data_IF_183474202709
#
_entry.id   IF_183474202709
#
_cell.length_a   1.000
_cell.length_b   1.000
_cell.length_c   1.000
_cell.angle_alpha   90.00
_cell.angle_beta   90.00
_cell.angle_gamma   90.00
#
_symmetry.space_group_name_H-M   'P 1'
#
loop_
_entity.id
_entity.type
_entity.pdbx_description
1 polymer ?
#
# COMPACT_ATOMS: atom_id res chain seq x y z
N UNK A 1 12.80 14.53 9.19
CA UNK A 1 11.62 14.46 8.32
C UNK A 1 10.50 13.04 9.75
N UNK A 2 9.49 13.66 10.35
CA UNK A 2 8.92 12.75 11.01
C UNK A 2 8.41 11.92 10.73
N UNK A 3 8.16 10.43 10.62
CA UNK A 3 7.64 9.50 10.19
C UNK A 3 6.58 8.96 11.52
N UNK A 4 5.55 8.81 11.46
CA UNK A 4 4.40 7.78 12.12
C UNK A 4 4.18 6.72 11.93
N UNK A 5 4.57 5.64 12.44
CA UNK A 5 4.09 4.10 12.05
C UNK A 5 2.92 3.78 12.57
N UNK A 6 2.10 2.95 11.49
CA UNK A 6 0.58 2.43 12.40
C UNK A 6 0.40 0.97 11.75
N UNK A 7 -0.36 0.21 12.30
CA UNK A 7 0.04 -1.13 11.94
C UNK A 7 -2.01 -1.31 12.68
N UNK A 8 -2.76 -2.26 11.63
CA UNK A 8 -4.07 -2.78 11.90
C UNK A 8 -3.84 -3.48 12.63
N UNK A 9 -3.73 -3.26 13.97
CA UNK A 9 -3.50 -4.66 14.60
C UNK A 9 -4.43 -4.93 15.52
N UNK A 10 -4.41 -6.80 15.77
CA UNK A 10 -5.14 -7.64 16.84
C UNK A 10 -4.05 -8.30 17.93
N UNK A 11 -3.07 -7.78 17.79
CA UNK A 11 -1.59 -8.16 18.56
C UNK A 11 -0.24 -7.37 18.62
N UNK A 12 -0.22 -6.95 19.91
CA UNK A 12 1.05 -5.83 20.07
C UNK A 12 2.34 -6.46 19.52
N UNK A 13 3.17 -5.58 18.20
CA UNK A 13 4.32 -6.05 17.71
C UNK A 13 5.43 -5.89 18.64
N UNK A 14 6.12 -6.94 18.94
CA UNK A 14 7.31 -7.13 19.66
C UNK A 14 8.25 -5.94 19.22
N UNK A 15 8.66 -4.69 19.75
CA UNK A 15 10.09 -4.11 19.72
C UNK A 15 9.89 -3.62 18.16
N UNK A 16 9.02 -2.41 18.03
CA UNK A 16 9.12 -1.27 17.32
C UNK A 16 8.78 -0.26 18.08
N UNK A 17 9.46 0.83 18.53
CA UNK A 17 9.18 1.92 19.17
C UNK A 17 8.20 3.01 18.48
N UNK A 18 7.51 3.39 18.72
CA UNK A 18 6.89 4.43 18.19
C UNK A 18 5.73 4.27 17.32
N UNK A 19 5.38 2.51 17.72
CA UNK A 19 3.47 2.17 16.80
C UNK A 19 2.83 2.43 17.49
N UNK A 20 1.68 3.25 16.85
CA UNK A 20 0.52 3.42 17.56
C UNK A 20 -0.37 2.38 17.20
N UNK A 21 -0.88 1.54 17.99
CA UNK A 21 -2.23 0.80 17.62
C UNK A 21 -3.62 1.41 17.47
N UNK A 22 -4.33 0.95 16.45
CA UNK A 22 -5.61 1.83 16.36
C UNK A 22 -6.53 -0.11 16.96
N UNK A 23 -6.88 0.26 17.99
CA UNK A 23 -7.68 -1.05 18.56
C UNK A 23 -8.64 -1.48 18.08
N UNK A 24 -9.26 -2.48 17.98
CA UNK A 24 -10.27 -3.15 17.72
C UNK A 24 -11.61 -2.56 18.61
N UNK A 25 -12.23 -1.87 18.08
CA UNK A 25 -13.14 -1.23 19.06
C UNK A 25 -14.96 -2.03 19.06
N UNK A 26 -14.75 -3.31 19.03
CA UNK A 26 -15.46 -4.45 19.10
C UNK A 26 -15.89 -4.40 17.55
N UNK A 27 -16.41 -4.26 16.99
CA UNK A 27 -16.97 -4.58 15.50
C UNK A 27 -15.59 -3.95 14.80
N UNK A 28 -15.48 -5.00 14.14
CA UNK A 28 -15.01 -4.94 13.09
C UNK A 28 -14.87 -3.56 11.98
N UNK A 29 -14.12 -2.52 12.15
CA UNK A 29 -14.10 -1.85 11.05
C UNK A 29 -12.98 -2.44 10.25
N UNK A 30 -13.38 -1.66 8.64
CA UNK A 30 -12.66 -2.31 7.62
C UNK A 30 -11.33 -2.16 7.98
N UNK A 31 -11.04 -2.57 6.98
CA UNK A 31 -8.85 -1.70 7.14
C UNK A 31 -9.07 -0.58 6.21
N UNK A 32 -10.29 -0.03 5.29
CA UNK A 32 -10.06 1.13 4.62
C UNK A 32 -10.68 2.25 5.78
N UNK A 33 -11.39 1.75 6.80
CA UNK A 33 -11.84 2.70 7.64
C UNK A 33 -10.48 2.99 8.55
N UNK A 34 -9.77 1.97 9.19
CA UNK A 34 -8.67 2.37 9.67
C UNK A 34 -7.64 3.28 9.26
N UNK A 35 -6.87 2.97 8.15
CA UNK A 35 -6.85 3.65 6.67
C UNK A 35 -7.00 5.35 7.60
N UNK A 36 -8.23 5.74 6.63
CA UNK A 36 -8.77 6.91 7.26
C UNK A 36 -8.57 7.52 8.50
N UNK A 37 -8.53 6.85 9.59
CA UNK A 37 -8.55 7.04 10.79
C UNK A 37 -6.72 7.41 11.20
N UNK A 38 -6.00 6.43 10.71
CA UNK A 38 -4.42 6.66 10.54
C UNK A 38 -3.95 7.90 10.00
N UNK A 39 -4.67 8.47 8.92
CA UNK A 39 -4.49 9.59 8.19
C UNK A 39 -5.12 10.59 8.73
N UNK A 40 -6.03 10.70 9.15
CA UNK A 40 -6.15 12.40 10.38
C UNK A 40 -5.37 12.19 11.59
N UNK A 41 -5.09 11.16 12.15
CA UNK A 41 -4.02 10.92 13.41
C UNK A 41 -2.89 11.24 13.16
N UNK A 42 -2.41 11.26 11.56
CA UNK A 42 -1.02 11.13 11.10
C UNK A 42 -0.94 12.68 11.02
N UNK A 43 -2.35 13.47 10.66
CA UNK A 43 -2.10 14.80 10.49
C UNK A 43 -2.68 15.91 11.56
N UNK A 44 -2.92 15.12 12.84
CA UNK A 44 -3.38 15.92 13.62
C UNK A 44 -1.72 16.34 14.49
N UNK A 45 -0.87 14.97 14.18
CA UNK A 45 0.35 14.88 14.59
C UNK A 45 1.56 15.79 14.00
N UNK A 46 1.12 15.94 12.79
CA UNK A 46 2.19 16.77 12.12
C UNK A 46 3.14 16.26 11.79
N UNK A 47 2.93 14.89 11.21
CA UNK A 47 3.82 14.03 10.57
C UNK A 47 4.12 14.39 9.00
N UNK A 48 5.47 13.97 8.69
CA UNK A 48 5.70 14.27 7.23
C UNK A 48 5.21 13.10 6.34
N UNK A 49 5.42 11.93 6.93
CA UNK A 49 4.84 10.58 6.72
C UNK A 49 4.20 9.78 7.35
N UNK A 50 3.47 9.18 6.86
CA UNK A 50 2.55 7.50 7.83
C UNK A 50 3.19 6.18 6.95
N UNK A 51 3.60 5.69 8.09
CA UNK A 51 4.05 4.53 7.99
C UNK A 51 2.76 3.17 8.32
N UNK A 52 1.67 2.70 6.94
CA UNK A 52 1.02 2.34 7.03
C UNK A 52 1.05 0.55 7.13
N UNK A 53 1.48 -0.67 7.74
CA UNK A 53 2.07 -2.06 7.80
C UNK A 53 1.29 -2.59 8.14
N UNK A 54 1.20 -4.24 7.79
CA UNK A 54 0.60 -5.03 8.60
C UNK A 54 1.45 -5.53 9.43
N UNK A 55 0.66 -6.53 10.68
CA UNK A 55 1.31 -6.59 11.70
C UNK A 55 2.61 -7.78 11.73
N UNK A 56 2.36 -8.34 10.73
CA UNK A 56 3.25 -9.26 10.42
C UNK A 56 4.25 -9.43 9.46
N UNK A 57 4.44 -7.56 9.21
CA UNK A 57 5.70 -7.18 8.17
C UNK A 57 6.80 -7.12 9.10
N UNK A 58 8.04 -7.67 8.26
CA UNK A 58 9.34 -7.42 9.30
C UNK A 58 10.21 -6.40 8.08
N UNK A 59 10.47 -5.28 8.55
CA UNK A 59 11.48 -4.75 7.54
C UNK A 59 12.67 -4.47 7.99
N UNK A 60 13.25 -5.65 7.15
CA UNK A 60 14.94 -5.69 7.17
C UNK A 60 15.97 -5.07 7.13
N UNK A 61 15.48 -3.46 6.64
CA UNK A 61 16.80 -2.85 5.87
C UNK A 61 16.13 -1.04 6.49
N UNK A 62 15.78 -1.24 7.38
CA UNK A 62 14.96 0.17 8.35
C UNK A 62 16.12 1.39 8.10
N UNK A 63 17.23 1.20 8.24
CA UNK A 63 18.13 2.21 7.72
C UNK A 63 17.62 2.74 6.07
N UNK A 64 17.48 2.35 5.52
CA UNK A 64 16.82 2.68 4.08
C UNK A 64 15.70 3.26 3.67
N UNK A 65 14.43 3.35 4.72
CA UNK A 65 13.44 3.82 4.72
C UNK A 65 13.00 5.26 4.20
N UNK A 66 14.36 6.18 5.22
CA UNK A 66 14.29 7.30 5.34
C UNK A 66 14.72 8.50 3.84
N UNK A 67 16.48 7.81 3.39
CA UNK A 67 16.70 7.89 2.45
C UNK A 67 15.79 8.01 1.37
N UNK A 68 15.12 6.55 0.81
CA UNK A 68 14.43 6.45 0.12
C UNK A 68 13.36 7.29 -0.13
N UNK A 69 12.44 7.55 0.90
CA UNK A 69 11.22 8.36 1.26
C UNK A 69 11.71 9.92 0.61
N UNK A 70 12.87 10.54 0.53
CA UNK A 70 13.48 11.39 0.38
C UNK A 70 13.66 11.56 -1.06
N UNK A 71 14.20 10.73 -1.34
CA UNK A 71 14.00 10.31 -2.99
C UNK A 71 12.87 10.19 -3.61
N UNK A 72 11.51 9.89 -3.14
CA UNK A 72 9.98 9.36 -3.40
C UNK A 72 9.57 11.13 -3.52
N UNK A 73 10.07 11.10 -2.14
CA UNK A 73 9.21 12.93 -2.28
C UNK A 73 9.88 13.91 -3.18
N UNK A 74 11.21 14.29 -3.48
CA UNK A 74 12.07 14.82 -4.94
C UNK A 74 11.58 13.95 -6.36
N UNK A 75 11.24 13.20 -6.13
CA UNK A 75 10.77 12.58 -7.70
C UNK A 75 9.11 12.44 -7.98
N UNK A 76 8.36 13.31 -7.21
CA UNK A 76 6.88 13.62 -7.00
C UNK A 76 6.21 12.64 -6.52
N UNK A 77 6.80 12.15 -5.45
CA UNK A 77 5.91 10.56 -5.02
C UNK A 77 5.22 11.01 -3.95
N UNK A 78 3.86 10.44 -3.52
CA UNK A 78 3.08 10.64 -2.15
C UNK A 78 2.81 9.93 -1.76
N UNK A 79 3.06 8.62 -2.26
CA UNK A 79 2.58 7.39 -2.08
C UNK A 79 3.88 6.03 -2.22
N UNK A 80 4.64 5.55 -1.38
CA UNK A 80 5.61 4.82 -1.72
C UNK A 80 5.42 2.80 -1.16
N UNK A 81 5.43 2.42 -1.23
CA UNK A 81 5.49 0.83 -0.76
C UNK A 81 6.93 -0.34 -1.08
N UNK A 82 6.70 -1.20 -0.72
CA UNK A 82 7.76 -2.42 -1.00
C UNK A 82 7.98 -3.21 -2.41
N UNK A 83 6.81 -3.29 -2.66
CA UNK A 83 6.15 -4.58 -4.00
C UNK A 83 5.02 -3.79 -4.34
N UNK A 84 5.22 -3.39 -5.91
CA UNK A 84 3.51 -3.32 -6.57
C UNK A 84 3.48 -3.63 -7.50
N UNK A 85 2.94 -3.15 -8.45
CA UNK A 85 2.44 -3.11 -10.22
C UNK A 85 2.64 -1.62 -10.64
N UNK A 86 3.25 -1.71 -11.76
CA UNK A 86 3.87 -0.70 -13.25
C UNK A 86 2.30 -0.44 -13.70
N UNK A 87 1.07 -1.30 -13.80
CA UNK A 87 -0.01 -1.31 -14.40
C UNK A 87 -0.88 -2.20 -13.44
N UNK A 88 -2.14 -1.82 -13.78
CA UNK A 88 -3.29 -2.37 -12.83
C UNK A 88 -4.04 -2.83 -14.52
N UNK A 89 -4.30 -4.32 -14.77
CA UNK A 89 -5.77 -4.68 -15.47
C UNK A 89 -6.72 -5.17 -14.69
N UNK A 90 -6.71 -5.39 -13.47
CA UNK A 90 -7.54 -6.25 -12.52
C UNK A 90 -7.09 -5.39 -11.14
N UNK A 91 -8.44 -5.47 -10.18
CA UNK A 91 -7.63 -4.90 -8.74
C UNK A 91 -6.62 -5.42 -8.10
N UNK A 92 -6.51 -6.84 -8.39
CA UNK A 92 -5.58 -8.49 -7.96
C UNK A 92 -4.33 -8.04 -8.74
N UNK A 93 -3.59 -7.26 -8.18
CA UNK A 93 -2.59 -6.88 -8.93
C UNK A 93 -1.47 -7.74 -9.35
N UNK A 94 -1.52 -8.68 -8.20
CA UNK A 94 -0.51 -10.00 -8.04
C UNK A 94 -1.12 -11.47 -8.87
N UNK A 95 -2.18 -11.29 -9.62
CA UNK A 95 -2.94 -12.10 -10.45
C UNK A 95 -2.66 -11.77 -12.00
N UNK A 96 -1.72 -10.34 -12.01
CA UNK A 96 -0.95 -10.24 -13.17
C UNK A 96 0.02 -10.90 -13.89
N UNK A 97 -0.20 -12.17 -14.09
CA UNK A 97 0.74 -13.41 -14.54
C UNK A 97 1.71 -13.10 -15.46
N UNK A 98 2.17 -11.45 -15.44
CA UNK A 98 3.26 -11.30 -16.39
C UNK A 98 4.67 -10.57 -15.44
N UNK A 99 5.28 -10.86 -15.79
CA UNK A 99 7.07 -10.81 -14.92
C UNK A 99 7.49 -9.59 -15.07
N UNK A 100 7.06 -8.89 -16.31
CA UNK A 100 7.37 -7.50 -16.49
C UNK A 100 6.36 -6.36 -15.51
N UNK A 101 5.43 -6.83 -14.99
CA UNK A 101 4.51 -5.48 -14.74
C UNK A 101 4.53 -5.20 -13.05
N UNK A 102 5.11 -6.41 -12.31
CA UNK A 102 5.51 -6.37 -10.69
C UNK A 102 6.71 -5.73 -10.65
N UNK A 103 6.92 -4.69 -9.24
CA UNK A 103 8.22 -4.40 -9.14
C UNK A 103 8.83 -4.44 -7.65
N UNK A 104 9.96 -4.27 -6.88
CA UNK A 104 9.68 -4.80 -5.94
C UNK A 104 11.02 -6.39 -5.53
N UNK A 105 10.80 -5.96 -4.22
CA UNK A 105 10.81 -7.25 -3.20
C UNK A 105 10.56 -7.58 -2.09
N UNK A 106 9.57 -8.69 -1.89
CA UNK A 106 9.50 -8.93 -0.19
C UNK A 106 9.50 -10.68 0.00
N UNK A 107 10.00 -10.62 0.53
CA UNK A 107 9.93 -12.78 1.23
C UNK A 107 9.03 -12.44 1.81
N UNK A 108 8.30 -13.46 1.15
CA UNK A 108 6.57 -13.99 1.40
C UNK A 108 7.04 -15.45 2.25
N UNK A 109 6.74 -15.50 3.63
CA UNK A 109 6.84 -16.55 4.49
C UNK A 109 5.24 -17.54 4.15
N UNK A 110 5.67 -18.85 4.85
CA UNK A 110 4.68 -19.77 4.77
C UNK A 110 4.25 -20.31 5.78
N UNK A 111 2.97 -21.09 5.81
CA UNK A 111 2.85 -21.92 7.22
C UNK A 111 3.96 -22.95 7.39
N UNK A 112 3.94 -24.00 6.34
CA UNK A 112 4.78 -24.69 6.59
C UNK A 112 6.55 -24.34 6.76
N UNK A 113 6.73 -22.96 6.67
CA UNK A 113 7.90 -22.46 6.87
C UNK A 113 8.74 -21.83 5.86
N UNK A 114 7.79 -22.39 4.53
CA UNK A 114 9.03 -22.23 3.49
C UNK A 114 8.58 -20.53 3.56
N UNK A 115 9.88 -19.74 2.48
CA UNK A 115 10.40 -18.80 1.86
C UNK A 115 9.83 -18.73 0.66
N UNK A 116 9.53 -17.68 0.17
CA UNK A 116 9.57 -17.18 -1.35
C UNK A 116 10.17 -15.59 -1.62
N UNK A 117 10.91 -15.44 -2.42
CA UNK A 117 10.98 -14.23 -3.16
C UNK A 117 9.67 -13.94 -3.93
N UNK A 118 8.88 -12.54 -3.44
CA UNK A 118 8.02 -12.35 -4.69
C UNK A 118 8.42 -11.07 -5.13
N UNK A 119 8.56 -11.10 -6.45
CA UNK A 119 8.98 -10.26 -7.62
C UNK A 119 10.24 -9.95 -7.43
N UNK A 120 11.01 -10.25 -8.64
CA UNK A 120 12.38 -10.38 -9.01
C UNK A 120 13.16 -8.99 -9.86
N UNK A 121 12.58 -7.77 -9.24
CA UNK A 121 12.95 -6.65 -9.90
C UNK A 121 13.03 -5.56 -8.60
N UNK A 122 14.08 -6.30 -7.73
CA UNK A 122 14.77 -5.17 -6.76
C UNK A 122 15.35 -3.85 -6.89
N UNK A 123 14.79 -2.99 -5.94
CA UNK A 123 15.69 -1.33 -6.47
C UNK A 123 14.37 -0.70 -6.26
N UNK A 124 14.57 0.63 -6.10
CA UNK A 124 13.48 1.99 -6.31
C UNK A 124 13.28 2.07 -7.65
N UNK A 125 12.05 2.27 -8.21
CA UNK A 125 10.92 3.03 -8.55
C UNK A 125 10.03 3.95 -8.96
N UNK A 126 10.37 5.11 -9.02
CA UNK A 126 8.87 6.04 -8.78
C UNK A 126 7.69 6.08 -9.95
N UNK A 127 7.70 5.22 -10.98
CA UNK A 127 6.66 5.37 -11.71
C UNK A 127 5.39 3.62 -11.41
N UNK A 128 5.44 3.76 -10.23
CA UNK A 128 4.18 2.46 -9.76
C UNK A 128 2.85 3.01 -10.71
N UNK A 129 2.34 2.05 -10.69
CA UNK A 129 0.63 1.85 -10.92
C UNK A 129 -0.30 1.93 -9.22
N UNK A 130 0.29 1.18 -8.61
CA UNK A 130 0.44 0.83 -7.13
C UNK A 130 1.02 0.08 -6.47
N UNK A 131 1.36 0.15 -5.23
CA UNK A 131 1.95 -0.67 -3.94
C UNK A 131 1.13 -1.03 -3.46
N UNK A 132 1.52 -1.98 -2.98
CA UNK A 132 0.77 -3.11 -2.17
C UNK A 132 1.29 -2.84 -0.56
N UNK A 133 -0.20 -3.10 0.16
CA UNK A 133 -1.07 -2.57 1.63
C UNK A 133 0.18 -3.23 2.46
N UNK A 134 0.89 -4.55 2.40
CA UNK A 134 1.76 -4.90 3.06
C UNK A 134 2.32 -3.78 3.97
N UNK A 135 3.17 -2.88 2.77
CA UNK A 135 3.69 -1.53 3.72
C UNK A 135 3.65 -0.59 3.04
N UNK A 136 2.55 0.43 3.09
CA UNK A 136 2.49 1.87 2.99
C UNK A 136 3.37 3.09 3.28
N UNK A 137 3.93 3.87 2.90
CA UNK A 137 4.46 5.16 3.10
C UNK A 137 3.40 6.24 3.01
N UNK A 138 2.84 7.34 3.14
CA UNK A 138 2.04 7.86 2.23
C UNK A 138 2.38 9.34 3.25
N UNK A 139 2.52 10.56 2.13
CA UNK A 139 2.86 11.44 2.30
C UNK A 139 1.76 12.91 3.23
N UNK A 140 2.13 13.78 3.89
CA UNK A 140 1.24 14.73 4.75
C UNK A 140 0.15 15.42 3.21
N UNK A 141 0.17 15.50 1.95
CA UNK A 141 -0.53 16.04 1.09
C UNK A 141 -1.36 14.94 0.32
N UNK A 142 -1.37 13.84 1.27
CA UNK A 142 -2.24 12.84 1.12
C UNK A 142 -3.07 12.87 2.40
N UNK A 143 -3.12 13.36 3.46
CA UNK A 143 -3.21 12.78 4.86
C UNK A 143 -5.27 13.34 4.49
N UNK A 144 -5.56 14.32 3.79
CA UNK A 144 -6.39 14.82 3.46
C UNK A 144 -8.07 13.48 2.69
N UNK A 145 -6.59 12.63 1.95
CA UNK A 145 -7.27 11.52 1.17
C UNK A 145 -8.09 10.41 2.05
N UNK A 146 -9.56 10.21 1.30
CA UNK A 146 -10.13 9.45 1.68
C UNK A 146 -10.50 8.16 1.26
N UNK A 147 -10.19 7.15 1.04
CA UNK A 147 -10.12 5.63 0.69
C UNK A 147 -11.96 5.61 1.06
N UNK A 148 -12.21 4.90 -0.14
CA UNK A 148 -13.61 4.58 0.11
C UNK A 148 -13.88 2.73 0.84
N UNK A 149 -15.23 2.60 1.69
CA UNK A 149 -14.94 1.69 2.54
C UNK A 149 -15.31 0.15 1.41
N UNK A 150 -13.89 -0.12 0.81
CA UNK A 150 -14.05 -1.40 0.39
C UNK A 150 -13.64 -2.78 0.98
N UNK A 151 -14.64 -2.78 3.09
CA UNK A 151 -14.11 -3.84 3.39
C UNK A 151 -12.80 -3.91 3.95
N UNK A 152 -11.79 -4.85 3.79
CA UNK A 152 -10.97 -4.68 4.30
C UNK A 152 -9.90 -4.87 2.68
N UNK A 153 -10.25 -4.83 1.93
CA UNK A 153 -9.55 -4.89 0.68
C UNK A 153 -9.19 -3.61 -0.20
N UNK A 154 -8.69 -3.29 -0.78
CA UNK A 154 -8.23 -2.66 -2.50
C UNK A 154 -7.83 -1.20 -1.81
N UNK A 155 -7.88 -0.94 -0.01
CA UNK A 155 -7.07 0.51 0.31
C UNK A 155 -6.08 0.88 -0.20
N UNK A 156 -5.03 0.36 -0.36
CA UNK A 156 -3.73 0.14 -1.26
C UNK A 156 -3.97 0.69 -2.10
N UNK A 157 -4.77 -0.25 -3.64
CA UNK A 157 -4.99 0.15 -4.93
C UNK A 157 -5.97 1.75 -4.71
N UNK A 158 -6.72 1.86 -3.87
CA UNK A 158 -7.23 3.56 -3.84
C UNK A 158 -6.31 4.50 -3.81
N UNK A 159 -5.61 4.77 -2.77
CA UNK A 159 -4.88 5.85 -1.87
C UNK A 159 -3.62 6.00 -3.42
N UNK A 160 -3.22 5.00 -3.89
CA UNK A 160 -2.47 5.24 -5.32
C UNK A 160 -3.31 6.09 -6.00
N UNK A 161 -4.89 5.20 -6.64
CA UNK A 161 -5.41 6.30 -7.75
C UNK A 161 -5.60 7.51 -7.29
N UNK A 162 -5.75 7.61 -5.95
CA UNK A 162 -6.01 8.81 -5.46
C UNK A 162 -4.82 9.79 -5.70
N UNK A 163 -3.58 9.32 -5.12
CA UNK A 163 -1.95 9.91 -5.85
C UNK A 163 -1.79 10.83 -7.40
N UNK A 164 -1.97 9.40 -7.87
CA UNK A 164 -1.97 9.56 -9.45
C UNK A 164 -2.78 10.36 -10.08
N UNK A 165 -4.49 10.66 -9.73
CA UNK A 165 -5.31 11.51 -9.88
C UNK A 165 -5.37 12.96 -9.35
N UNK A 166 -4.11 13.10 -8.28
CA UNK A 166 -3.86 14.10 -7.79
C UNK A 166 -2.86 15.23 -8.81
N UNK A 167 -2.23 14.14 -9.80
CA UNK A 167 -1.38 14.19 -10.66
C UNK A 167 0.06 13.98 -9.60
N UNK A 168 0.11 13.41 -8.37
CA UNK A 168 1.62 12.80 -7.66
C UNK A 168 1.64 11.53 -8.71
N UNK A 169 2.63 10.77 -8.38
CA UNK A 169 3.91 9.72 -8.16
C UNK A 169 3.47 8.77 -7.51
N UNK A 170 3.50 7.24 -7.45
CA UNK A 170 3.62 6.31 -6.74
C UNK A 170 4.85 5.68 -6.84
N UNK A 171 5.97 5.11 -5.87
CA UNK A 171 6.85 4.55 -6.20
C UNK A 171 7.24 3.24 -5.14
N UNK A 172 7.54 2.26 -5.72
CA UNK A 172 8.51 1.85 -4.93
C UNK A 172 10.09 1.39 -4.37
N UNK A 173 10.03 1.58 -3.00
CA UNK A 173 11.59 1.57 -2.46
C UNK A 173 11.81 0.58 -2.16
N UNK A 174 13.65 0.69 -2.45
CA UNK A 174 14.44 -0.14 -2.30
C UNK A 174 14.65 -0.62 -1.09
N UNK A 175 14.05 -0.86 -0.22
CA UNK A 175 13.97 -1.64 1.31
C UNK A 175 13.33 -2.83 1.18
N UNK A 176 14.29 -3.89 1.69
CA UNK A 176 13.82 -5.43 1.99
C UNK A 176 12.61 -5.32 3.55
N UNK A 177 11.86 -5.84 3.12
CA UNK A 177 10.78 -6.43 4.01
C UNK A 177 10.64 -8.02 3.88
N UNK A 178 10.18 -8.74 4.91
CA UNK A 178 9.58 -10.04 5.17
C UNK A 178 8.55 -10.15 5.74
N UNK A 179 7.32 -10.67 4.83
CA UNK A 179 5.74 -10.89 5.44
C UNK A 179 5.91 -12.17 5.71
N UNK A 180 5.96 -12.28 7.29
CA UNK A 180 5.45 -13.49 8.30
C UNK A 180 4.48 -14.83 7.40
N UNK A 181 3.42 -14.02 7.30
CA UNK A 181 1.93 -14.85 6.87
C UNK A 181 1.79 -14.80 5.20
N UNK A 182 1.05 -15.82 5.09
CA UNK A 182 0.60 -16.13 3.81
C UNK A 182 -0.28 -15.01 3.43
N UNK A 183 -1.09 -14.26 4.75
CA UNK A 183 -2.59 -13.60 4.49
C UNK A 183 -3.36 -14.41 4.62
N UNK A 184 -4.88 -13.90 4.73
CA UNK A 184 -6.05 -15.01 5.14
C UNK A 184 -7.44 -13.62 4.48
N UNK A 185 -8.10 -14.48 3.31
CA UNK A 185 -8.72 -13.69 2.57
C UNK A 185 -10.07 -14.63 2.04
N UNK A 186 -11.10 -14.34 2.50
CA UNK A 186 -12.11 -14.81 1.89
C UNK A 186 -12.64 -14.25 0.49
N UNK A 187 -12.36 -15.18 -0.84
CA UNK A 187 -12.68 -15.05 -1.78
C UNK A 187 -13.68 -14.12 -2.27
N UNK A 188 -15.12 -14.36 -1.23
CA UNK A 188 -15.96 -13.66 -1.68
C UNK A 188 -15.63 -12.20 -1.40
N UNK A 189 -15.86 -11.93 -0.08
CA UNK A 189 -14.92 -10.74 0.50
C UNK A 189 -14.41 -10.28 -0.44
N UNK A 190 -13.45 -10.45 -1.36
CA UNK A 190 -12.50 -10.18 -1.94
C UNK A 190 -13.29 -9.35 -3.09
N UNK A 191 -14.05 -10.38 -3.86
CA UNK A 191 -14.80 -10.25 -5.08
C UNK A 191 -15.75 -9.15 -5.06
N UNK A 192 -16.19 -9.10 -3.63
CA UNK A 192 -16.97 -8.03 -3.66
C UNK A 192 -16.51 -6.57 -3.30
N UNK A 193 -15.45 -6.73 -2.81
CA UNK A 193 -14.44 -5.30 -2.72
C UNK A 193 -14.37 -4.77 -4.39
N UNK A 194 -13.74 -5.74 -4.80
CA UNK A 194 -13.56 -5.86 -6.20
C UNK A 194 -14.43 -5.07 -7.09
N UNK A 195 -16.08 -5.58 -6.68
CA UNK A 195 -16.70 -5.30 -8.03
C UNK A 195 -17.10 -3.54 -7.51
N UNK A 196 -17.24 -3.13 -5.98
CA UNK A 196 -17.14 -2.22 -5.74
C UNK A 196 -16.02 -1.01 -6.06
N UNK A 197 -14.82 -1.60 -5.91
CA UNK A 197 -13.66 -0.91 -6.62
C UNK A 197 -13.83 -0.47 -7.92
N UNK A 198 -14.49 -1.41 -8.76
CA UNK A 198 -14.45 -1.35 -10.19
C UNK A 198 -15.42 -0.20 -10.47
N UNK A 199 -16.77 -0.42 -9.71
CA UNK A 199 -17.73 0.82 -10.23
C UNK A 199 -17.47 2.29 -9.48
N UNK A 200 -16.76 2.46 -8.77
CA UNK A 200 -16.70 3.49 -7.89
C UNK A 200 -15.27 4.21 -9.13
N UNK A 201 -14.44 3.24 -9.28
CA UNK A 201 -13.65 4.35 -10.58
C UNK A 201 -13.52 4.01 -11.77
N UNK A 202 -14.59 3.44 -12.00
CA UNK A 202 -15.14 3.53 -13.92
C UNK A 202 -15.97 4.66 -14.03
N UNK A 203 -16.74 5.32 -12.91
CA UNK A 203 -17.62 6.26 -12.42
C UNK A 203 -16.88 7.72 -12.98
N UNK A 204 -15.94 7.32 -12.55
CA UNK A 204 -14.46 8.71 -11.99
C UNK A 204 -13.88 8.27 -13.76
N UNK A 205 -14.24 7.28 -14.55
CA UNK A 205 -12.99 7.81 -16.19
C UNK A 205 -12.06 7.71 -15.83
N UNK A 206 -11.59 7.44 -14.89
CA UNK A 206 -9.80 7.15 -15.75
C UNK A 206 -9.49 5.78 -14.55
N UNK A 207 -8.94 5.06 -15.01
CA UNK A 207 -8.51 3.65 -14.83
C UNK A 207 -6.49 4.51 -15.35
N UNK A 208 -5.79 3.91 -14.57
CA UNK A 208 -4.23 3.86 -14.89
C UNK A 208 -3.88 2.30 -15.20
N UNK A 209 -3.77 2.38 -16.64
CA UNK A 209 -3.20 1.35 -17.86
C UNK A 209 -1.85 1.07 -17.44
N UNK A 210 -0.93 2.08 -17.03
CA UNK A 210 0.54 2.30 -17.12
C UNK A 210 1.03 2.97 -16.58
N UNK A 211 1.94 2.83 -15.33
CA UNK A 211 2.50 4.27 -15.30
C UNK A 211 2.88 5.18 -15.86
N UNK A 212 3.31 6.54 -16.15
CA UNK A 212 3.49 8.01 -16.52
C UNK A 212 2.65 7.77 -17.93
N UNK A 213 1.56 6.88 -18.05
CA UNK A 213 0.42 7.24 -19.35
C UNK A 213 -1.01 7.58 -18.93
N UNK A 214 -1.25 8.51 -19.39
CA UNK A 214 -2.81 9.02 -19.05
C UNK A 214 -3.51 8.20 -18.60
N UNK A 215 -4.28 7.86 -18.14
CA UNK A 215 -5.61 6.90 -18.17
C UNK A 215 -6.44 6.32 -19.43
N UNK A 216 -6.03 5.16 -19.89
CA UNK A 216 -6.99 5.35 -21.41
C UNK A 216 -8.22 3.99 -21.12
N UNK A 217 -9.27 4.78 -21.20
CA UNK A 217 -10.26 3.87 -21.18
C UNK A 217 -10.14 2.53 -21.33
N UNK A 218 -10.34 1.48 -20.95
CA UNK A 218 -10.58 0.04 -21.62
C UNK A 218 -11.87 -0.08 -21.57
N UNK A 219 -12.16 0.13 -22.91
CA UNK A 219 -13.30 -0.38 -23.58
C UNK A 219 -13.64 -1.83 -23.69
#
# INVERSE_FOLDING_TARGET
MKILTETPISRPANGIPDVNYIENDGGAPSLCRKLNKALEWANEQGADWLCWHHDDLEIQTPELVEPNLRRAYTDGARVAGVIGALAVFVPQWWMNNRPVMTWGAIIQGYKDGREQLMADQPGYNPNMAIVDGCALWIHRDMFDARVEDYVNHLYDDDICFRALQRGYKVACLDVRCKHLSEGGYEFRDYQEASDRFMDYWRARAEFPVISGQKFKEVK
#
